data_IF_712294521636
#
_entry.id   IF_712294521636
#
_cell.length_a   1.000
_cell.length_b   1.000
_cell.length_c   1.000
_cell.angle_alpha   90.00
_cell.angle_beta   90.00
_cell.angle_gamma   90.00
#
_symmetry.space_group_name_H-M   'P 1'
#
loop_
_entity.id
_entity.type
_entity.pdbx_description
1 polymer ?
#
# COMPACT_ATOMS: atom_id res chain seq x y z
N UNK A 1 9.56 13.63 70.17
CA UNK A 1 9.40 14.49 68.43
C UNK A 1 9.94 13.82 67.40
N UNK A 2 11.32 14.27 67.04
CA UNK A 2 11.98 14.21 66.11
C UNK A 2 11.97 12.86 65.78
N UNK A 3 11.92 11.46 66.39
CA UNK A 3 12.14 9.99 65.64
C UNK A 3 10.98 9.80 65.63
N UNK A 4 9.70 9.90 66.05
CA UNK A 4 8.52 10.24 65.03
C UNK A 4 8.09 10.50 64.05
N UNK A 5 8.90 11.79 63.98
CA UNK A 5 8.52 12.39 62.34
C UNK A 5 9.16 11.63 61.59
N UNK A 6 10.77 11.02 61.79
CA UNK A 6 11.53 10.69 60.87
C UNK A 6 10.51 8.96 60.38
N UNK A 7 10.24 8.42 61.40
CA UNK A 7 9.65 7.23 61.07
C UNK A 7 8.11 7.77 60.39
N UNK A 8 7.35 8.71 60.49
CA UNK A 8 6.21 8.85 59.37
C UNK A 8 6.87 9.15 58.21
N UNK A 9 7.73 9.88 58.26
CA UNK A 9 8.60 10.11 56.50
C UNK A 9 9.10 8.73 56.10
N UNK A 10 9.60 8.20 56.40
CA UNK A 10 9.94 6.58 55.79
C UNK A 10 8.72 5.67 55.36
N UNK A 11 8.17 5.77 55.94
CA UNK A 11 6.80 5.02 55.94
C UNK A 11 6.27 5.63 54.52
N UNK A 12 6.28 7.08 54.99
CA UNK A 12 5.08 7.60 53.38
C UNK A 12 6.16 7.28 51.61
N UNK A 13 7.55 7.29 52.57
CA UNK A 13 8.59 7.15 51.03
C UNK A 13 7.85 5.90 50.74
N UNK A 14 8.06 4.57 51.72
CA UNK A 14 7.74 3.48 51.07
C UNK A 14 6.79 2.80 51.03
N UNK A 15 5.48 4.01 51.30
CA UNK A 15 4.19 3.57 50.26
C UNK A 15 4.26 4.16 48.94
N UNK A 16 5.07 5.23 48.81
CA UNK A 16 4.96 6.03 47.45
C UNK A 16 5.87 5.07 46.69
N UNK A 17 7.11 4.76 47.05
CA UNK A 17 7.41 3.88 45.93
C UNK A 17 6.76 2.44 45.91
N UNK A 18 5.29 2.01 46.62
CA UNK A 18 4.75 0.63 45.97
C UNK A 18 3.47 1.21 45.24
N UNK A 19 3.78 2.03 45.02
CA UNK A 19 2.47 3.00 44.18
C UNK A 19 2.75 2.71 42.50
N UNK A 20 4.17 2.41 42.69
CA UNK A 20 4.53 2.47 41.19
C UNK A 20 5.16 1.20 40.66
N UNK A 21 4.90 0.12 41.56
CA UNK A 21 5.62 -1.46 41.19
C UNK A 21 4.27 -2.06 40.58
N UNK A 22 3.61 -1.47 39.90
CA UNK A 22 2.06 -2.22 39.41
C UNK A 22 1.66 -1.76 37.86
N UNK A 23 2.59 -1.20 37.13
CA UNK A 23 2.43 -1.13 35.91
C UNK A 23 3.50 -2.60 35.36
N UNK A 24 3.04 -3.34 35.55
CA UNK A 24 3.17 -4.62 35.23
C UNK A 24 2.10 -4.74 33.89
N UNK A 25 2.92 -4.25 32.88
CA UNK A 25 2.07 -4.56 31.29
C UNK A 25 1.65 -6.05 31.37
N UNK A 26 0.45 -6.31 31.46
CA UNK A 26 0.17 -8.00 31.59
C UNK A 26 0.01 -8.14 29.71
N UNK A 27 1.02 -8.17 29.17
CA UNK A 27 0.85 -9.01 27.89
C UNK A 27 1.31 -10.38 28.16
N UNK A 28 -0.37 -10.72 27.66
CA UNK A 28 -0.68 -11.92 28.25
C UNK A 28 0.06 -13.12 27.49
N UNK A 29 1.29 -13.02 27.86
CA UNK A 29 2.41 -13.94 26.98
C UNK A 29 2.17 -14.00 25.37
N UNK A 30 1.67 -13.69 24.86
CA UNK A 30 1.38 -13.85 22.91
C UNK A 30 2.63 -13.08 22.55
N UNK A 31 2.96 -13.30 21.48
CA UNK A 31 3.87 -12.68 20.55
C UNK A 31 3.33 -11.93 20.13
N UNK A 32 3.78 -10.72 19.98
CA UNK A 32 2.83 -9.41 18.96
C UNK A 32 3.59 -9.29 17.49
N UNK A 33 3.19 -9.20 16.82
CA UNK A 33 3.19 -8.67 15.61
C UNK A 33 3.02 -7.98 14.89
N UNK A 34 3.74 -6.64 14.24
CA UNK A 34 3.26 -5.87 13.52
C UNK A 34 2.98 -5.69 11.81
N UNK A 35 1.95 -5.56 11.24
CA UNK A 35 2.03 -5.87 9.86
C UNK A 35 1.35 -4.38 9.39
N UNK A 36 2.95 -4.08 8.91
CA UNK A 36 2.54 -2.67 7.90
C UNK A 36 1.78 -3.49 6.20
N UNK A 37 0.66 -1.76 6.12
CA UNK A 37 0.05 -2.24 4.90
C UNK A 37 -0.08 -0.78 4.65
N UNK A 38 -0.40 -0.44 3.15
CA UNK A 38 -1.21 0.60 2.18
C UNK A 38 -2.17 0.68 1.90
N UNK A 39 -3.15 1.57 1.67
CA UNK A 39 -4.71 1.59 1.22
C UNK A 39 -4.64 0.92 -0.09
N UNK A 40 -4.52 -0.41 -0.70
CA UNK A 40 -4.27 -0.63 -1.95
C UNK A 40 -5.30 -2.24 -1.66
N UNK A 41 -5.98 -2.45 -2.93
CA UNK A 41 -6.71 -3.62 -2.37
C UNK A 41 -6.17 -4.78 -2.40
N UNK A 42 -4.86 -5.15 -3.11
CA UNK A 42 -4.42 -6.38 -2.52
C UNK A 42 -3.67 -6.40 -1.12
N UNK A 43 -3.09 -5.37 -1.20
CA UNK A 43 -2.10 -5.29 0.27
C UNK A 43 -3.66 -5.71 1.48
N UNK A 44 -4.08 -4.54 1.41
CA UNK A 44 -5.22 -4.81 2.29
C UNK A 44 -5.76 -6.55 2.92
N UNK A 45 -6.06 -6.95 1.60
CA UNK A 45 -6.91 -8.46 1.73
C UNK A 45 -5.60 -9.45 2.14
N UNK A 46 -4.50 -9.08 1.58
CA UNK A 46 -3.18 -10.22 2.30
C UNK A 46 -3.00 -9.94 3.61
N UNK A 47 -2.86 -8.27 3.74
CA UNK A 47 -2.31 -8.18 5.57
C UNK A 47 -3.54 -8.76 6.32
N UNK A 48 -5.12 -8.55 6.25
CA UNK A 48 -6.10 -8.66 7.09
C UNK A 48 -5.76 -10.36 7.55
N UNK A 49 -5.74 -11.38 6.00
CA UNK A 49 -5.97 -12.62 5.63
C UNK A 49 -4.51 -12.50 7.10
N UNK A 50 -3.82 -12.23 7.02
CA UNK A 50 -2.22 -12.30 7.67
C UNK A 50 -2.86 -12.42 9.04
N UNK A 51 -3.33 -11.55 9.68
CA UNK A 51 -3.66 -11.05 10.56
C UNK A 51 -4.57 -12.50 11.30
N UNK A 52 -5.55 -12.58 10.26
CA UNK A 52 -6.44 -13.74 11.18
C UNK A 52 -5.90 -15.37 11.15
N UNK A 53 -4.96 -15.54 10.30
CA UNK A 53 -3.65 -16.66 10.15
C UNK A 53 -3.10 -16.62 11.84
N UNK A 54 -2.46 -15.59 11.58
CA UNK A 54 -1.43 -15.38 12.67
C UNK A 54 -2.30 -15.46 14.39
N UNK A 55 -3.25 -14.62 14.53
CA UNK A 55 -4.37 -14.39 15.29
C UNK A 55 -4.77 -16.10 15.77
N UNK A 56 -4.99 -16.53 14.70
CA UNK A 56 -5.54 -18.16 14.84
C UNK A 56 -4.14 -19.18 15.63
N UNK A 57 -2.92 -18.82 15.32
CA UNK A 57 -1.76 -19.22 16.08
C UNK A 57 -1.36 -18.76 17.34
N UNK A 58 -2.22 -17.76 18.06
CA UNK A 58 -1.97 -17.02 19.41
C UNK A 58 -0.94 -16.14 19.00
N UNK A 59 -0.67 -15.49 17.76
CA UNK A 59 -0.06 -13.66 18.23
C UNK A 59 -1.06 -12.76 18.24
N UNK A 60 -0.76 -12.03 18.89
CA UNK A 60 -1.34 -10.54 18.91
C UNK A 60 -0.72 -9.61 17.42
N UNK A 61 -2.14 -9.38 16.86
CA UNK A 61 -1.60 -8.71 15.72
C UNK A 61 -1.80 -7.31 15.54
N UNK A 62 -1.07 -6.54 15.01
CA UNK A 62 -1.40 -4.99 14.69
C UNK A 62 -1.14 -5.06 13.21
N UNK A 63 -2.25 -4.12 13.08
CA UNK A 63 -2.27 -3.65 11.49
C UNK A 63 -2.24 -1.88 11.88
N UNK A 64 -0.88 -1.70 10.56
CA UNK A 64 -0.42 -0.18 10.91
C UNK A 64 -0.48 0.17 9.25
N UNK A 65 -1.04 1.17 9.29
CA UNK A 65 -1.90 1.44 7.72
C UNK A 65 -0.94 2.87 7.98
N UNK A 66 0.10 3.17 6.55
CA UNK A 66 0.91 4.31 6.69
C UNK A 66 0.65 4.22 4.51
N UNK A 67 1.29 5.33 4.01
CA UNK A 67 2.37 5.27 2.41
C UNK A 67 3.16 4.36 3.05
N UNK A 68 3.39 3.85 1.31
CA UNK A 68 4.69 2.80 1.22
C UNK A 68 5.90 3.74 1.71
N UNK A 69 6.50 4.97 1.32
CA UNK A 69 7.49 5.43 1.91
C UNK A 69 7.88 5.14 3.76
N UNK A 70 6.92 5.46 4.28
CA UNK A 70 7.18 5.07 5.92
C UNK A 70 7.22 3.47 6.11
N UNK A 71 6.09 2.69 5.62
CA UNK A 71 6.15 1.65 5.70
C UNK A 71 7.63 0.91 5.57
N UNK A 72 8.18 1.15 4.33
CA UNK A 72 9.63 1.08 3.90
C UNK A 72 10.62 0.91 5.66
N UNK A 73 10.38 2.33 5.71
CA UNK A 73 11.64 3.13 7.12
C UNK A 73 10.97 2.40 8.47
N UNK A 74 10.23 2.13 8.48
CA UNK A 74 9.54 1.61 9.97
C UNK A 74 9.77 -0.06 10.00
N UNK A 75 9.94 -0.51 8.92
CA UNK A 75 10.58 -1.61 8.56
C UNK A 75 11.63 -1.72 8.90
N UNK A 76 12.74 -1.09 8.29
CA UNK A 76 14.09 -0.90 8.42
C UNK A 76 14.31 -0.55 9.93
N UNK A 77 13.65 -0.07 10.45
CA UNK A 77 13.91 0.43 12.02
C UNK A 77 13.60 -0.29 13.21
N UNK A 78 13.36 -1.40 12.72
CA UNK A 78 12.18 -2.72 13.90
C UNK A 78 10.69 -2.27 14.20
N UNK A 79 9.95 -0.88 13.56
CA UNK A 79 8.95 -0.94 14.16
C UNK A 79 7.78 -0.98 13.35
N UNK A 80 7.74 -2.23 12.71
CA UNK A 80 7.07 -2.43 11.52
C UNK A 80 7.51 -4.04 11.21
N UNK A 81 7.00 -5.35 11.53
CA UNK A 81 7.60 -6.30 11.68
C UNK A 81 7.54 -7.40 10.00
N UNK A 82 6.47 -6.81 9.84
CA UNK A 82 5.76 -7.68 8.39
C UNK A 82 5.37 -6.58 7.22
N UNK A 83 5.38 -6.44 5.72
CA UNK A 83 4.87 -5.98 4.57
C UNK A 83 4.38 -6.81 3.72
N UNK A 84 3.10 -7.39 3.52
CA UNK A 84 2.79 -8.38 2.45
C UNK A 84 2.58 -7.94 0.96
N UNK A 85 3.16 -6.79 0.53
CA UNK A 85 2.59 -6.03 -0.72
C UNK A 85 4.25 -5.57 -1.38
N UNK A 86 5.60 -6.07 -1.62
CA UNK A 86 6.03 -5.47 -1.96
C UNK A 86 6.19 -5.82 -3.41
N UNK A 87 6.30 -5.15 -4.45
CA UNK A 87 6.45 -5.25 -5.77
C UNK A 87 7.20 -5.41 -6.39
N UNK A 88 8.30 -6.18 -6.98
CA UNK A 88 9.57 -6.86 -7.24
C UNK A 88 9.65 -7.22 -8.56
N UNK A 89 10.82 -7.23 -9.19
CA UNK A 89 12.13 -6.66 -9.15
C UNK A 89 12.09 -5.17 -9.08
N UNK A 90 10.73 -4.27 -9.51
CA UNK A 90 11.26 -3.06 -10.58
C UNK A 90 10.61 -2.10 -9.48
N UNK A 91 9.30 -1.92 -9.11
CA UNK A 91 8.32 -0.96 -8.67
C UNK A 91 9.00 -0.60 -6.99
N UNK A 92 9.50 -1.54 -6.74
CA UNK A 92 9.92 -0.98 -5.09
C UNK A 92 11.48 -1.56 -4.72
N UNK A 93 12.39 -1.40 -6.04
CA UNK A 93 13.50 -1.64 -6.30
C UNK A 93 14.09 -0.56 -5.62
N UNK A 94 13.77 0.78 -5.39
CA UNK A 94 14.50 1.80 -4.51
C UNK A 94 14.73 1.53 -3.38
N UNK A 95 13.54 1.00 -2.84
CA UNK A 95 13.19 0.71 -1.66
C UNK A 95 14.23 -0.23 -0.73
N UNK A 96 14.17 -1.18 -1.64
CA UNK A 96 15.29 -2.40 -1.45
C UNK A 96 16.65 -2.11 -1.73
N UNK A 97 17.16 -1.16 -2.78
CA UNK A 97 18.25 -0.73 -2.45
C UNK A 97 18.62 -0.12 -1.61
N UNK A 98 17.71 1.08 -0.70
CA UNK A 98 18.16 1.51 0.14
C UNK A 98 17.63 1.04 1.75
N UNK A 99 17.30 0.09 1.87
CA UNK A 99 17.21 -0.65 2.69
C UNK A 99 17.10 -1.96 3.40
N UNK A 100 17.33 -2.85 2.23
CA UNK A 100 17.45 -4.25 1.84
C UNK A 100 18.71 -5.35 2.87
N UNK A 101 19.42 -4.65 3.65
CA UNK A 101 20.20 -4.83 4.53
C UNK A 101 19.69 -5.13 5.77
N UNK A 102 18.25 -4.60 6.02
CA UNK A 102 17.94 -4.91 7.10
C UNK A 102 16.67 -5.26 7.09
N UNK A 103 16.65 -5.57 5.86
CA UNK A 103 14.83 -6.67 5.63
C UNK A 103 15.34 -8.06 4.66
N UNK A 104 14.29 -8.71 5.09
CA UNK A 104 14.43 -10.23 4.70
C UNK A 104 13.32 -10.68 4.04
N UNK A 105 13.60 -10.92 2.61
CA UNK A 105 12.10 -11.80 1.65
C UNK A 105 12.40 -12.88 2.49
N UNK A 106 10.67 -13.20 2.36
CA UNK A 106 10.15 -14.08 3.55
C UNK A 106 9.71 -15.48 1.93
N UNK A 107 9.00 -14.50 1.15
CA UNK A 107 8.55 -15.20 -0.13
C UNK A 107 7.82 -14.73 -1.30
N UNK A 108 7.38 -15.55 -1.98
CA UNK A 108 6.25 -14.71 -3.10
C UNK A 108 4.59 -14.57 -2.73
N UNK A 109 4.00 -13.90 -2.35
CA UNK A 109 2.56 -13.91 -2.00
C UNK A 109 1.62 -14.33 -3.45
N UNK A 110 2.16 -13.33 -4.48
CA UNK A 110 1.69 -13.73 -5.44
C UNK A 110 2.43 -13.19 -6.89
N UNK A 111 2.57 -13.88 -8.14
CA UNK A 111 2.89 -14.10 -9.30
C UNK A 111 2.18 -13.02 -10.31
N UNK A 112 2.84 -12.64 -11.54
CA UNK A 112 2.68 -12.19 -12.54
C UNK A 112 1.79 -10.92 -12.36
N UNK A 113 1.84 -10.49 -11.28
CA UNK A 113 1.45 -9.07 -10.58
C UNK A 113 1.82 -7.94 -11.77
N UNK A 114 0.63 -7.55 -12.95
CA UNK A 114 1.15 -6.33 -13.76
C UNK A 114 0.55 -5.39 -13.16
N UNK A 115 1.46 -3.85 -14.26
CA UNK A 115 0.40 -2.60 -14.04
C UNK A 115 -0.07 -2.14 -15.18
N UNK A 116 -0.28 -1.00 -15.21
CA UNK A 116 -0.59 -0.20 -16.57
C UNK A 116 -1.82 0.94 -16.80
N UNK A 117 -2.14 1.30 -18.19
CA UNK A 117 -3.11 2.20 -17.83
C UNK A 117 -4.47 1.15 -18.18
N UNK A 118 -5.50 1.36 -17.54
CA UNK A 118 -7.07 0.57 -17.94
C UNK A 118 -7.85 1.48 -18.30
N UNK A 119 -8.70 0.52 -19.11
CA UNK A 119 -9.92 1.57 -19.66
C UNK A 119 -11.00 0.65 -19.79
N UNK A 120 -12.32 0.90 -19.83
CA UNK A 120 -13.48 0.19 -19.50
C UNK A 120 -13.60 -0.98 -21.14
N UNK A 121 -13.92 -1.95 -20.98
CA UNK A 121 -13.67 -2.50 -22.63
C UNK A 121 -14.89 -2.45 -23.63
N UNK A 122 -15.83 -1.36 -23.35
CA UNK A 122 -16.11 -0.41 -24.59
C UNK A 122 -15.40 0.66 -24.66
N UNK A 123 -14.54 1.22 -24.71
CA UNK A 123 -13.78 1.99 -24.74
C UNK A 123 -12.71 1.13 -26.10
N UNK A 124 -12.77 1.81 -27.29
CA UNK A 124 -12.65 1.16 -29.13
C UNK A 124 -11.30 1.61 -29.14
N UNK A 125 -9.94 2.02 -28.06
CA UNK A 125 -8.47 2.26 -28.34
C UNK A 125 -8.31 0.75 -27.58
N UNK A 126 -7.32 0.42 -27.86
CA UNK A 126 -6.40 -0.70 -27.48
C UNK A 126 -5.14 -0.71 -27.19
N UNK A 127 -4.51 0.43 -27.52
CA UNK A 127 -2.85 0.83 -27.23
C UNK A 127 -2.77 2.23 -26.30
N UNK A 128 -2.06 2.60 -25.81
CA UNK A 128 -1.16 3.80 -25.11
C UNK A 128 -1.06 5.10 -26.59
N UNK A 129 -0.61 4.63 -27.54
CA UNK A 129 -0.25 5.33 -28.57
C UNK A 129 -1.27 6.08 -29.06
N UNK A 130 -2.57 5.54 -28.55
CA UNK A 130 -3.82 6.26 -28.81
C UNK A 130 -4.38 7.30 -28.65
N UNK A 131 -3.94 7.38 -27.61
CA UNK A 131 -4.55 7.88 -26.28
C UNK A 131 -4.56 9.64 -26.50
N UNK A 132 -4.21 10.13 -27.53
CA UNK A 132 -3.87 11.44 -28.17
C UNK A 132 -4.93 11.77 -28.87
N UNK A 133 -5.12 10.85 -30.03
CA UNK A 133 -6.36 11.37 -30.61
C UNK A 133 -7.60 11.41 -30.40
N UNK A 134 -7.79 11.10 -29.05
CA UNK A 134 -8.95 10.51 -28.32
C UNK A 134 -8.94 11.49 -26.63
N UNK A 135 -7.90 12.32 -26.38
CA UNK A 135 -7.59 12.95 -25.38
C UNK A 135 -8.87 13.60 -24.73
N UNK A 136 -9.62 14.38 -25.61
CA UNK A 136 -11.10 14.65 -24.81
C UNK A 136 -12.14 14.24 -24.54
N UNK A 137 -11.79 12.81 -25.21
CA UNK A 137 -12.93 11.87 -24.89
C UNK A 137 -12.65 11.37 -23.16
N UNK A 138 -11.23 11.25 -22.76
CA UNK A 138 -11.11 11.44 -21.85
C UNK A 138 -10.69 12.39 -20.58
N UNK A 139 -11.54 13.40 -21.25
CA UNK A 139 -11.28 14.97 -20.40
C UNK A 139 -9.71 15.16 -20.19
N UNK A 140 -9.01 14.98 -20.97
CA UNK A 140 -7.46 14.86 -20.84
C UNK A 140 -7.06 14.63 -19.64
N UNK A 141 -7.36 14.16 -18.76
CA UNK A 141 -7.19 12.78 -17.97
C UNK A 141 -6.75 11.95 -18.14
N UNK A 142 -5.98 11.22 -17.27
CA UNK A 142 -5.57 9.83 -16.51
C UNK A 142 -5.56 9.82 -14.69
N UNK A 143 -6.62 9.30 -14.32
CA UNK A 143 -7.26 9.43 -13.30
C UNK A 143 -5.89 7.95 -12.32
N UNK A 144 -5.00 8.89 -11.77
CA UNK A 144 -4.19 7.89 -10.78
C UNK A 144 -4.49 7.93 -9.24
N UNK A 145 -3.68 7.22 -8.21
CA UNK A 145 -3.85 6.47 -7.34
C UNK A 145 -2.87 7.58 -6.55
N UNK A 146 -2.50 7.47 -5.63
CA UNK A 146 -1.63 8.16 -4.21
C UNK A 146 -0.23 8.19 -4.97
N UNK A 147 -0.22 9.47 -4.53
CA UNK A 147 1.35 10.30 -5.06
C UNK A 147 2.28 9.63 -3.81
N UNK A 148 3.13 9.27 -4.75
CA UNK A 148 4.78 8.50 -4.30
C UNK A 148 4.22 6.70 -4.66
N UNK A 149 2.94 6.26 -4.70
CA UNK A 149 3.04 5.00 -5.38
C UNK A 149 4.03 4.81 -6.29
N UNK A 150 4.60 3.60 -6.67
CA UNK A 150 5.09 3.14 -7.68
C UNK A 150 4.49 3.66 -8.98
N UNK A 151 2.89 2.56 -9.23
CA UNK A 151 2.70 2.76 -10.19
C UNK A 151 2.25 4.36 -10.66
N UNK A 152 2.33 5.67 -9.72
CA UNK A 152 2.33 6.74 -10.09
C UNK A 152 3.71 6.92 -11.21
N UNK A 153 4.90 6.59 -10.24
CA UNK A 153 6.08 7.37 -10.89
C UNK A 153 6.71 6.65 -12.31
N UNK A 154 5.66 5.39 -12.54
CA UNK A 154 6.04 4.35 -13.50
C UNK A 154 5.09 5.28 -15.00
N UNK A 155 3.61 5.49 -14.48
CA UNK A 155 3.00 6.20 -15.35
C UNK A 155 3.37 7.65 -15.36
N UNK A 156 3.75 8.64 -14.95
CA UNK A 156 4.29 9.56 -15.39
C UNK A 156 5.71 9.29 -16.21
N UNK A 157 6.64 8.15 -16.28
CA UNK A 157 7.55 7.98 -17.16
C UNK A 157 7.00 7.42 -18.50
N UNK A 158 5.59 6.57 -18.43
CA UNK A 158 4.85 5.80 -19.64
C UNK A 158 4.42 7.53 -20.09
N UNK A 159 4.35 8.67 -19.59
CA UNK A 159 3.26 9.87 -20.25
C UNK A 159 5.04 10.11 -21.19
N UNK A 160 6.06 10.37 -20.60
CA UNK A 160 7.16 11.39 -21.26
C UNK A 160 7.58 10.09 -22.28
N UNK A 161 7.62 8.92 -22.46
CA UNK A 161 7.89 8.07 -22.95
C UNK A 161 7.05 7.99 -24.30
N UNK A 162 5.90 8.02 -24.43
CA UNK A 162 5.01 7.87 -25.28
C UNK A 162 4.27 9.41 -25.47
N UNK A 163 5.02 10.87 -25.29
CA UNK A 163 4.66 11.79 -25.63
C UNK A 163 2.45 11.99 -25.48
N UNK A 164 2.47 11.12 -24.02
CA UNK A 164 0.87 11.29 -23.89
C UNK A 164 0.37 13.18 -23.51
N UNK A 165 -0.46 13.70 -23.93
CA UNK A 165 -1.05 14.53 -23.61
C UNK A 165 -1.90 14.86 -22.54
N UNK A 166 -2.45 13.40 -22.47
CA UNK A 166 -3.84 13.84 -20.78
C UNK A 166 -2.59 14.00 -19.72
N UNK A 167 -3.63 14.51 -18.61
CA UNK A 167 -2.79 14.96 -17.82
C UNK A 167 -2.70 14.07 -16.41
N UNK A 168 -1.78 13.72 -15.82
CA UNK A 168 -1.92 12.56 -14.44
C UNK A 168 -2.76 13.28 -13.63
N UNK A 169 -3.60 12.67 -13.02
CA UNK A 169 -4.40 13.50 -12.09
C UNK A 169 -3.97 12.35 -10.64
N UNK A 170 -3.40 12.86 -9.70
CA UNK A 170 -3.29 12.18 -8.21
C UNK A 170 -4.76 11.74 -7.67
N UNK A 171 -5.29 10.66 -6.72
CA UNK A 171 -6.28 10.79 -6.17
C UNK A 171 -6.00 9.70 -5.35
N UNK A 172 -6.71 9.02 -4.80
CA UNK A 172 -6.09 7.16 -3.82
C UNK A 172 -7.34 6.27 -4.74
N UNK A 173 -6.47 4.89 -4.58
CA UNK A 173 -6.72 4.03 -4.88
C UNK A 173 -8.82 3.95 -4.79
N UNK A 174 -9.05 3.83 -3.66
CA UNK A 174 -10.56 4.24 -3.50
C UNK A 174 -11.50 5.24 -4.27
N UNK A 175 -10.88 6.44 -4.81
CA UNK A 175 -11.28 7.50 -5.59
C UNK A 175 -11.06 6.68 -7.06
N UNK A 176 -9.86 6.43 -7.34
CA UNK A 176 -9.94 6.31 -8.74
C UNK A 176 -11.07 5.09 -9.08
N UNK A 177 -11.33 4.53 -8.63
CA UNK A 177 -12.17 3.34 -8.34
C UNK A 177 -13.15 4.01 -8.59
N UNK A 178 -14.03 4.95 -7.86
CA UNK A 178 -15.55 6.03 -7.85
C UNK A 178 -15.77 6.21 -9.02
N UNK A 179 -14.45 7.23 -9.47
CA UNK A 179 -14.32 8.15 -10.73
C UNK A 179 -15.02 6.54 -11.75
N UNK A 180 -14.17 5.28 -12.01
CA UNK A 180 -13.75 4.53 -13.03
C UNK A 180 -15.61 3.75 -12.74
N UNK A 181 -16.27 3.74 -11.62
CA UNK A 181 -17.48 3.10 -11.31
C UNK A 181 -18.60 4.13 -12.07
N UNK A 182 -18.03 5.08 -12.05
CA UNK A 182 -19.38 6.83 -12.41
C UNK A 182 -18.95 6.68 -13.59
N UNK A 183 -18.32 6.65 -14.52
CA UNK A 183 -18.09 6.75 -15.86
C UNK A 183 -18.09 5.55 -16.72
N UNK A 184 -18.34 3.80 -15.85
CA UNK A 184 -18.90 2.96 -16.55
C UNK A 184 -20.60 3.24 -16.30
N UNK A 185 -21.02 3.20 -15.13
CA UNK A 185 -22.76 3.79 -15.33
C UNK A 185 -22.86 4.72 -16.49
N UNK A 186 -22.36 5.57 -16.57
CA UNK A 186 -22.31 6.75 -17.64
C UNK A 186 -22.36 6.54 -18.64
N UNK A 187 -21.60 5.22 -19.05
CA UNK A 187 -20.89 4.72 -20.45
C UNK A 187 -19.58 6.03 -21.07
N UNK A 188 -19.53 6.52 -20.15
CA UNK A 188 -18.42 7.92 -20.66
C UNK A 188 -16.72 7.17 -20.74
N UNK A 189 -16.30 7.80 -21.56
CA UNK A 189 -14.39 7.24 -21.47
C UNK A 189 -13.92 7.83 -20.76
N UNK A 190 -12.94 6.97 -20.00
CA UNK A 190 -12.18 7.03 -18.65
C UNK A 190 -10.61 6.37 -18.50
N UNK A 191 -9.70 6.51 -18.91
CA UNK A 191 -8.63 6.22 -18.23
C UNK A 191 -7.99 6.11 -16.96
N UNK A 192 -7.48 4.89 -16.24
CA UNK A 192 -7.20 4.82 -15.28
C UNK A 192 -6.09 3.96 -14.96
N UNK A 193 -4.89 4.60 -14.04
CA UNK A 193 -4.01 3.97 -13.78
C UNK A 193 -4.74 2.33 -12.67
N UNK A 194 -3.98 1.36 -13.26
CA UNK A 194 -4.77 -0.12 -13.07
C UNK A 194 -3.85 -0.88 -12.61
N UNK A 195 -3.56 -2.34 -11.74
CA UNK A 195 -2.71 -3.01 -11.90
C UNK A 195 -3.72 -4.61 -11.41
N UNK A 196 -3.12 -5.46 -11.41
CA UNK A 196 -3.46 -7.04 -10.92
C UNK A 196 -2.48 -7.85 -9.83
N UNK A 197 -2.91 -8.02 -8.88
CA UNK A 197 -4.41 -8.76 -8.34
C UNK A 197 -5.00 -7.16 -8.26
N UNK A 198 -6.77 -7.10 -8.59
CA UNK A 198 -7.28 -6.25 -8.42
C UNK A 198 -8.48 -6.50 -7.97
N UNK A 199 -9.71 -5.86 -7.27
CA UNK A 199 -10.66 -6.66 -7.43
C UNK A 199 -11.88 -6.20 -8.35
N UNK A 200 -11.51 -4.85 -8.74
CA UNK A 200 -12.02 -3.99 -9.76
C UNK A 200 -12.20 -4.81 -11.52
N UNK A 201 -11.09 -5.76 -11.50
CA UNK A 201 -11.62 -7.08 -12.58
C UNK A 201 -12.59 -7.69 -12.69
N UNK A 202 -12.94 -8.02 -11.57
CA UNK A 202 -13.88 -9.25 -11.38
C UNK A 202 -15.18 -8.67 -11.02
N UNK A 203 -15.17 -7.31 -10.67
CA UNK A 203 -16.49 -6.44 -10.89
C UNK A 203 -17.20 -5.61 -12.08
N UNK A 204 -15.99 -5.56 -12.96
CA UNK A 204 -16.08 -4.80 -14.07
C UNK A 204 -15.79 -4.60 -15.21
N UNK A 205 -16.22 -4.75 -16.45
CA UNK A 205 -15.49 -5.40 -17.71
C UNK A 205 -14.38 -4.09 -18.18
N UNK A 206 -13.14 -4.69 -18.00
CA UNK A 206 -12.00 -3.71 -17.99
C UNK A 206 -11.00 -4.25 -19.06
N UNK A 207 -10.04 -3.30 -19.57
CA UNK A 207 -9.20 -3.79 -20.22
C UNK A 207 -7.64 -2.67 -19.64
N UNK A 208 -6.17 -3.43 -20.29
CA UNK A 208 -5.40 -2.80 -20.14
C UNK A 208 -5.19 -2.00 -21.41
N UNK A 209 -4.42 -0.82 -21.37
CA UNK A 209 -4.10 -0.54 -22.88
C UNK A 209 -2.85 -1.36 -22.95
N UNK A 210 -2.39 -1.41 -24.81
CA UNK A 210 -1.23 -1.96 -24.75
C UNK A 210 -0.59 -0.98 -24.83
N UNK A 211 1.24 -1.75 -24.16
CA UNK A 211 2.25 -1.10 -24.21
C UNK A 211 3.21 -1.67 -25.19
N UNK A 212 3.22 -1.32 -26.37
CA UNK A 212 4.34 -1.72 -27.43
C UNK A 212 5.69 -1.30 -26.80
N UNK A 213 5.98 -0.39 -26.37
CA UNK A 213 7.34 0.27 -26.00
C UNK A 213 7.49 -0.53 -24.39
N UNK A 214 6.93 -1.39 -24.02
CA UNK A 214 7.12 -2.18 -22.70
C UNK A 214 7.39 -1.25 -21.30
N UNK A 215 6.75 0.34 -21.67
CA UNK A 215 7.25 0.75 -20.39
C UNK A 215 6.86 0.81 -19.04
N UNK A 216 5.84 -0.07 -18.90
CA UNK A 216 5.32 -0.32 -17.96
C UNK A 216 6.17 -1.73 -17.27
N UNK A 217 7.00 -2.32 -17.92
CA UNK A 217 8.08 -3.40 -17.92
C UNK A 217 7.49 -4.84 -18.13
N UNK A 218 8.11 -5.68 -17.38
CA UNK A 218 7.22 -7.34 -17.28
C UNK A 218 6.50 -7.63 -15.76
N UNK A 219 5.74 -8.52 -16.02
CA UNK A 219 5.47 -8.75 -14.74
C UNK A 219 5.86 -9.00 -13.85
N UNK A 220 5.52 -8.40 -12.23
CA UNK A 220 6.28 -8.71 -10.98
C UNK A 220 5.80 -9.79 -9.98
N UNK A 221 6.53 -10.11 -8.98
CA UNK A 221 5.85 -10.77 -7.37
C UNK A 221 5.43 -9.66 -7.15
N UNK A 222 4.54 -10.12 -5.54
CA UNK A 222 4.10 -10.02 -4.40
C UNK A 222 4.71 -10.33 -3.43
#
# INVERSE_FOLDING_TARGET
>A
MRRLIIIINLSLIVAFMMMFADCSDSSNGRKQVSIGYVNWSEGIAMSYLAKVMLESKGYDVMLRNADIAPVFVSMAAGKVDVFMDAWLPATHADYIRKFGDNLEALGVAYKNARMGLVVPSYVTIRSIEELNEHKEKFRNEIIGIDVGAGLMNETERVIREYPVELTLKPSSGATMVAFLQKSIENKEWIVVTGWTPHWMFSRYDLKFLDDPQKQYGDAEQI
#
